data_IF_298171529777
#
_entry.id   IF_298171529777
#
_cell.length_a   1.000
_cell.length_b   1.000
_cell.length_c   1.000
_cell.angle_alpha   90.00
_cell.angle_beta   90.00
_cell.angle_gamma   90.00
#
_symmetry.space_group_name_H-M   'P 1'
#
loop_
_entity.id
_entity.type
_entity.pdbx_description
1 polymer ?
#
# COMPACT_ATOMS: atom_id res chain seq x y z
N UNK A 1 14.09 9.58 -8.93
CA UNK A 1 12.98 9.73 -8.17
C UNK A 1 13.10 7.60 -7.61
N UNK A 2 13.23 7.68 -6.70
CA UNK A 2 12.74 6.62 -6.01
C UNK A 2 12.45 6.51 -4.74
N UNK A 3 11.63 5.31 -4.32
CA UNK A 3 10.80 5.23 -3.20
C UNK A 3 11.52 4.55 -1.79
N UNK A 4 11.83 5.35 -0.85
CA UNK A 4 13.66 4.96 0.01
C UNK A 4 12.57 4.57 1.33
N UNK A 5 11.45 4.95 1.81
CA UNK A 5 10.67 3.85 2.36
C UNK A 5 9.80 3.84 2.41
N UNK A 6 8.73 2.72 2.78
CA UNK A 6 7.94 2.29 2.88
C UNK A 6 7.28 1.80 4.22
N UNK A 7 6.02 2.67 4.59
CA UNK A 7 5.17 2.52 6.14
C UNK A 7 3.96 1.75 5.75
N UNK A 8 3.26 0.85 6.07
CA UNK A 8 2.36 0.29 5.92
C UNK A 8 1.69 -0.52 6.86
N UNK A 9 0.58 -0.62 7.09
CA UNK A 9 -0.57 -0.47 8.14
C UNK A 9 -1.49 -1.69 7.45
N UNK A 10 -1.50 -2.93 7.80
CA UNK A 10 -2.49 -4.15 7.54
C UNK A 10 -4.23 -3.43 7.69
N UNK A 11 -5.61 -3.68 7.33
CA UNK A 11 -6.08 -3.40 7.28
C UNK A 11 -7.52 -5.05 7.76
N UNK A 12 -7.45 -5.34 8.96
CA UNK A 12 -8.69 -6.96 8.98
C UNK A 12 -9.63 -6.41 8.72
N UNK A 13 -10.16 -6.40 7.67
CA UNK A 13 -11.89 -6.51 7.03
C UNK A 13 -11.70 -7.15 5.62
N UNK A 14 -13.04 -8.18 5.37
CA UNK A 14 -13.63 -8.76 4.12
C UNK A 14 -13.50 -7.78 3.26
N UNK A 15 -13.33 -6.73 3.33
CA UNK A 15 -13.05 -5.27 2.29
C UNK A 15 -12.02 -5.72 1.09
N UNK A 16 -12.29 -5.11 0.19
CA UNK A 16 -10.97 -4.95 -0.80
C UNK A 16 -9.62 -4.48 -0.33
N UNK A 17 -10.33 -3.53 0.74
CA UNK A 17 -8.95 -2.39 1.06
C UNK A 17 -7.88 -3.86 1.88
N UNK A 18 -6.65 -3.44 1.65
CA UNK A 18 -6.21 -4.69 2.49
C UNK A 18 -4.81 -4.55 3.41
N UNK A 19 -4.36 -2.82 2.77
CA UNK A 19 -3.71 -1.92 3.75
C UNK A 19 -3.49 -0.61 3.14
N UNK A 20 -3.23 0.16 4.07
CA UNK A 20 -2.63 1.91 3.95
C UNK A 20 -1.47 1.62 3.75
N UNK A 21 -0.67 2.75 3.04
CA UNK A 21 0.85 3.00 2.99
C UNK A 21 0.68 4.25 2.83
N UNK A 22 1.79 4.42 3.45
CA UNK A 22 2.92 5.56 3.05
C UNK A 22 4.09 5.65 2.53
N UNK A 23 4.59 6.16 1.32
CA UNK A 23 6.12 6.25 1.19
C UNK A 23 6.83 7.32 0.68
N UNK A 24 7.86 7.37 1.23
CA UNK A 24 8.82 8.74 1.15
C UNK A 24 9.88 8.57 -0.32
N UNK A 25 9.84 9.36 -1.01
CA UNK A 25 10.73 9.56 -2.05
C UNK A 25 11.69 10.64 -1.89
N UNK A 26 12.75 9.74 -2.42
CA UNK A 26 14.13 10.79 -2.50
C UNK A 26 14.72 10.55 -1.29
N UNK A 27 14.64 10.34 -0.32
CA UNK A 27 14.41 10.86 1.76
C UNK A 27 13.87 12.53 1.49
N UNK A 28 13.11 12.89 1.07
CA UNK A 28 12.98 14.28 1.21
C UNK A 28 11.45 14.30 0.80
N UNK A 29 10.31 13.71 0.43
CA UNK A 29 9.16 13.58 0.34
C UNK A 29 8.14 12.48 0.73
N UNK A 30 7.44 12.69 1.41
CA UNK A 30 6.17 11.59 2.27
C UNK A 30 4.73 11.88 1.29
N UNK A 31 4.47 10.74 0.84
CA UNK A 31 2.87 10.26 0.49
C UNK A 31 1.63 9.82 1.19
N UNK A 32 0.94 10.40 1.80
CA UNK A 32 0.18 9.18 2.37
C UNK A 32 -1.19 8.87 1.95
N UNK A 33 -1.58 8.10 2.45
CA UNK A 33 -2.99 7.22 2.01
C UNK A 33 -3.20 6.43 0.88
N UNK A 34 -2.14 5.98 0.56
CA UNK A 34 -1.96 5.16 -0.79
C UNK A 34 -2.43 3.80 -0.15
N UNK A 35 -3.54 2.94 -0.76
CA UNK A 35 -4.30 1.78 -0.49
C UNK A 35 -3.72 0.34 -1.36
N UNK A 36 -3.59 -0.61 -0.48
CA UNK A 36 -3.40 -1.38 -1.22
C UNK A 36 -4.53 -2.63 -1.25
N UNK A 37 -5.06 -2.83 -2.51
CA UNK A 37 -6.38 -3.14 -2.78
C UNK A 37 -6.47 -4.60 -3.64
N UNK A 38 -7.46 -5.86 -3.05
CA UNK A 38 -7.40 -6.70 -3.76
C UNK A 38 -8.33 -6.59 -4.98
N UNK A 39 -8.24 -6.87 -5.99
CA UNK A 39 -9.19 -6.55 -6.95
C UNK A 39 -8.73 -8.29 -7.69
N UNK A 40 -9.85 -7.77 -8.76
CA UNK A 40 -10.09 -9.19 -9.63
C UNK A 40 -8.86 -9.96 -10.47
N UNK A 41 -8.03 -9.14 -10.73
CA UNK A 41 -6.70 -9.55 -11.24
C UNK A 41 -5.85 -9.58 -10.36
N UNK A 42 -6.00 -9.49 -8.74
CA UNK A 42 -4.87 -9.75 -7.93
C UNK A 42 -4.88 -8.10 -7.20
N UNK A 43 -3.85 -8.06 -6.36
CA UNK A 43 -3.60 -7.14 -5.68
C UNK A 43 -2.77 -5.82 -6.22
N UNK A 44 -3.36 -4.87 -6.31
CA UNK A 44 -2.52 -3.34 -7.04
C UNK A 44 -2.92 -2.24 -5.99
N UNK A 45 -2.02 -1.32 -6.44
CA UNK A 45 -1.96 -0.05 -5.51
C UNK A 45 -2.52 1.21 -6.00
N UNK A 46 -3.40 1.74 -5.21
CA UNK A 46 -4.22 2.73 -5.48
C UNK A 46 -3.45 4.15 -4.75
N UNK A 47 -3.40 5.10 -5.77
CA UNK A 47 -2.78 6.72 -5.27
C UNK A 47 -3.83 7.10 -3.80
N UNK A 48 -3.39 8.19 -3.08
CA UNK A 48 -4.39 8.79 -2.69
C UNK A 48 -5.27 9.72 -3.38
N UNK A 49 -6.50 9.37 -2.99
CA UNK A 49 -7.71 10.27 -4.05
C UNK A 49 -8.37 11.28 -2.73
N UNK A 50 -9.01 12.23 -3.38
CA UNK A 50 -9.88 12.96 -3.01
C UNK A 50 -11.32 12.97 -3.25
N UNK A 51 -12.37 13.27 -3.19
CA UNK A 51 -13.51 13.41 -3.76
C UNK A 51 -13.83 14.97 -4.32
N UNK A 52 -14.16 14.96 -5.34
CA UNK A 52 -14.13 16.69 -6.14
C UNK A 52 -16.33 17.16 -5.76
N UNK A 53 -16.29 18.24 -6.03
CA UNK A 53 -17.34 19.05 -5.68
C UNK A 53 -18.34 18.57 -6.47
N UNK A 54 -18.04 18.09 -7.91
CA UNK A 54 -18.99 17.30 -8.89
C UNK A 54 -19.05 15.68 -8.30
N UNK A 55 -18.48 15.22 -7.48
CA UNK A 55 -18.91 13.87 -6.80
C UNK A 55 -17.75 12.55 -7.61
N UNK A 56 -16.80 12.98 -8.45
CA UNK A 56 -15.68 12.37 -9.00
C UNK A 56 -14.63 12.15 -7.79
N UNK A 57 -13.52 11.29 -8.21
CA UNK A 57 -12.68 10.86 -7.50
C UNK A 57 -11.33 11.18 -8.39
N UNK A 58 -10.13 12.03 -7.99
CA UNK A 58 -9.43 12.39 -7.96
C UNK A 58 -8.19 12.22 -7.47
N UNK A 59 -7.37 11.82 -8.04
CA UNK A 59 -5.76 11.71 -7.56
C UNK A 59 -5.16 12.60 -7.18
N UNK A 60 -5.04 12.85 -5.83
CA UNK A 60 -3.91 13.94 -5.31
C UNK A 60 -2.16 13.90 -5.65
N UNK A 61 -2.09 12.46 -5.70
CA UNK A 61 -0.67 12.23 -5.48
C UNK A 61 -1.02 11.52 -6.78
N UNK A 62 -0.19 11.36 -7.90
CA UNK A 62 -0.12 9.95 -9.13
C UNK A 62 1.28 10.19 -9.89
N UNK A 63 1.63 8.86 -10.41
CA UNK A 63 2.76 9.23 -11.22
C UNK A 63 2.30 9.32 -12.44
N UNK A 64 2.90 10.22 -13.29
CA UNK A 64 2.94 10.47 -14.57
C UNK A 64 3.29 9.66 -15.41
N UNK A 65 3.98 8.79 -15.34
CA UNK A 65 4.49 7.76 -16.21
C UNK A 65 4.63 6.20 -15.32
N UNK A 66 4.19 5.12 -16.55
CA UNK A 66 4.43 4.00 -16.24
C UNK A 66 5.39 3.42 -15.60
N UNK A 67 6.43 3.66 -16.13
CA UNK A 67 8.15 3.50 -15.05
C UNK A 67 7.92 4.34 -13.38
N UNK A 68 7.67 5.06 -13.14
CA UNK A 68 7.22 5.81 -11.60
C UNK A 68 6.22 4.69 -11.01
N UNK A 69 5.21 4.27 -11.84
CA UNK A 69 3.80 3.47 -11.43
C UNK A 69 4.15 2.31 -10.65
N UNK A 70 5.20 1.53 -11.81
CA UNK A 70 6.02 0.28 -11.60
C UNK A 70 6.46 0.48 -10.00
N UNK A 71 7.69 1.23 -10.22
CA UNK A 71 8.49 1.81 -8.84
C UNK A 71 7.82 1.76 -7.34
N UNK A 72 7.01 2.62 -7.41
CA UNK A 72 5.64 2.88 -6.35
C UNK A 72 5.11 1.12 -5.70
N UNK A 73 4.35 0.55 -7.12
CA UNK A 73 3.89 -0.65 -7.01
C UNK A 73 4.39 -1.89 -6.47
N UNK A 74 5.69 -2.31 -7.13
CA UNK A 74 6.62 -3.14 -6.34
C UNK A 74 7.05 -2.70 -4.89
N UNK A 75 7.23 -1.58 -4.91
CA UNK A 75 7.72 -0.98 -3.35
C UNK A 75 6.92 -2.15 -2.47
N UNK A 76 5.59 -1.04 -2.51
CA UNK A 76 4.66 -1.50 -1.74
C UNK A 76 4.28 -2.88 -1.59
N UNK A 77 4.29 -3.72 -2.86
CA UNK A 77 3.37 -5.20 -2.74
C UNK A 77 4.57 -5.92 -1.85
N UNK A 78 5.75 -5.34 -2.53
CA UNK A 78 6.90 -6.19 -1.67
C UNK A 78 6.71 -5.91 0.04
N UNK A 79 6.62 -4.85 0.21
CA UNK A 79 6.44 -4.46 1.70
C UNK A 79 5.37 -5.11 2.38
N UNK A 80 4.23 -5.31 1.84
CA UNK A 80 2.86 -5.52 2.00
C UNK A 80 3.15 -6.91 2.26
N UNK A 81 3.75 -8.05 1.40
CA UNK A 81 3.86 -9.14 1.53
C UNK A 81 4.90 -9.65 2.59
N UNK A 82 5.68 -8.46 2.97
CA UNK A 82 6.64 -9.14 4.34
C UNK A 82 6.06 -9.48 5.50
N UNK A 83 5.42 -8.07 5.54
CA UNK A 83 4.18 -8.03 6.67
C UNK A 83 3.21 -8.88 6.93
N UNK A 84 2.64 -9.28 5.88
CA UNK A 84 1.41 -10.35 6.35
C UNK A 84 2.41 -11.71 6.31
N UNK A 85 3.48 -11.89 5.78
CA UNK A 85 4.47 -13.16 6.53
C UNK A 85 4.72 -12.86 8.01
N UNK A 86 5.15 -12.45 8.24
CA UNK A 86 5.55 -11.80 9.98
C UNK A 86 4.38 -12.02 10.81
N UNK A 87 2.92 -11.28 10.17
CA UNK A 87 2.36 -11.32 10.86
C UNK A 87 1.52 -13.26 11.10
N UNK A 88 1.41 -13.86 10.09
CA UNK A 88 1.00 -15.31 10.08
C UNK A 88 2.22 -16.48 10.97
N UNK A 89 3.65 -15.72 10.76
CA UNK A 89 4.49 -16.42 11.67
C UNK A 89 4.33 -16.36 13.32
N UNK A 90 4.30 -15.24 13.77
CA UNK A 90 3.90 -14.58 15.37
C UNK A 90 2.71 -15.49 15.88
N UNK A 91 1.81 -15.64 14.70
CA UNK A 91 0.40 -16.39 15.13
C UNK A 91 0.40 -17.73 15.25
N UNK A 92 1.87 -18.11 14.55
CA UNK A 92 1.80 -19.55 14.89
C UNK A 92 2.50 -19.86 15.65
N UNK A 93 3.72 -19.23 16.19
CA UNK A 93 4.14 -19.31 17.53
C UNK A 93 3.32 -19.35 18.80
N UNK A 94 2.78 -18.20 18.80
CA UNK A 94 1.71 -17.96 19.81
C UNK A 94 0.74 -19.00 20.60
N UNK A 95 0.16 -20.15 18.71
CA UNK A 95 -0.42 -21.02 18.93
C UNK A 95 0.57 -22.46 19.36
N UNK A 96 1.60 -22.16 19.10
CA UNK A 96 2.54 -23.34 20.06
C UNK A 96 3.37 -23.32 21.51
N UNK A 97 2.93 -22.33 22.23
CA UNK A 97 3.19 -22.01 23.48
C UNK A 97 2.10 -22.74 24.56
N UNK A 98 1.09 -23.56 23.81
CA UNK A 98 -0.08 -23.53 25.02
C UNK A 98 -0.40 -25.23 25.15
#
# INVERSE_FOLDING_TARGET
>A
MEVTDVRLRCVESDSRMKAIASITLDEAFVVHDIRVIDGNNGLFVAMPSKRTPDGEFRDIAHPINAKMRNIIEIAILAKYEEVVQETKEVSQEEVGVS
#
